data_IF_557816810132
#
_entry.id   IF_557816810132
#
_cell.length_a   1.000
_cell.length_b   1.000
_cell.length_c   1.000
_cell.angle_alpha   90.00
_cell.angle_beta   90.00
_cell.angle_gamma   90.00
#
_symmetry.space_group_name_H-M   'P 1'
#
loop_
_entity.id
_entity.type
_entity.pdbx_description
1 polymer ?
#
# COMPACT_ATOMS: atom_id res chain seq x y z
N UNK A 1 21.57 -11.40 3.51
CA UNK A 1 20.86 -10.15 2.48
C UNK A 1 20.11 -10.85 1.83
N UNK A 2 18.67 -11.02 2.29
CA UNK A 2 17.38 -11.81 1.55
C UNK A 2 16.38 -10.71 0.75
N UNK A 3 16.74 -11.10 -0.52
CA UNK A 3 15.24 -10.29 -1.83
C UNK A 3 15.73 -9.17 -2.44
N UNK A 4 16.33 -9.15 -3.42
CA UNK A 4 16.07 -8.69 -4.64
C UNK A 4 15.17 -9.49 -5.42
N UNK A 5 13.91 -8.80 -5.09
CA UNK A 5 12.94 -9.48 -6.06
C UNK A 5 12.88 -8.60 -7.18
N UNK A 6 14.04 -8.63 -8.56
CA UNK A 6 13.54 -8.14 -9.63
C UNK A 6 12.26 -8.96 -10.02
N UNK A 7 11.54 -8.37 -10.77
CA UNK A 7 10.40 -8.41 -11.77
C UNK A 7 9.64 -7.68 -12.17
N UNK A 8 9.02 -6.78 -11.82
CA UNK A 8 8.16 -5.61 -12.50
C UNK A 8 7.89 -5.04 -11.19
N UNK A 9 8.30 -3.67 -11.64
CA UNK A 9 7.98 -2.06 -10.57
C UNK A 9 6.53 -2.31 -10.37
N UNK A 10 6.14 -2.89 -9.11
CA UNK A 10 4.71 -3.12 -8.35
C UNK A 10 4.19 -1.89 -7.91
N UNK A 11 3.02 -1.73 -7.59
CA UNK A 11 2.50 -0.40 -6.75
C UNK A 11 2.89 -0.21 -5.98
N UNK A 12 3.67 -1.25 -4.80
CA UNK A 12 4.46 -1.14 -3.79
C UNK A 12 5.51 -0.02 -4.19
N UNK A 13 6.42 0.06 -5.36
CA UNK A 13 7.58 0.35 -5.71
C UNK A 13 7.66 2.07 -5.69
N UNK A 14 6.44 2.44 -6.58
CA UNK A 14 5.83 2.88 -6.98
C UNK A 14 5.48 3.97 -5.71
N UNK A 15 4.93 3.24 -4.56
CA UNK A 15 4.71 3.69 -3.40
C UNK A 15 6.03 4.16 -2.87
N UNK A 16 6.92 3.44 -2.13
CA UNK A 16 7.94 3.29 -1.99
C UNK A 16 8.43 5.15 -2.14
N UNK A 17 9.09 4.36 -4.06
CA UNK A 17 9.30 5.80 -4.69
C UNK A 17 8.57 7.17 -4.02
N UNK A 18 7.33 7.09 -4.21
CA UNK A 18 7.03 8.46 -3.98
C UNK A 18 6.60 8.87 -2.23
N UNK A 19 7.01 7.70 -1.44
CA UNK A 19 6.79 8.17 0.06
C UNK A 19 8.48 8.58 0.47
N UNK A 20 9.13 8.67 -0.39
CA UNK A 20 10.77 8.59 -0.14
C UNK A 20 11.21 7.21 0.81
N UNK A 21 10.56 5.92 0.59
CA UNK A 21 11.21 5.30 1.28
C UNK A 21 11.83 4.28 0.56
N UNK A 22 13.23 3.83 0.80
CA UNK A 22 14.41 3.28 -0.23
C UNK A 22 14.08 1.60 0.00
N UNK A 23 13.00 1.68 0.77
CA UNK A 23 12.70 -0.16 1.12
C UNK A 23 11.21 -0.31 1.17
N UNK A 24 10.65 -1.56 0.60
CA UNK A 24 9.34 -2.09 0.67
C UNK A 24 9.14 -2.39 2.28
N UNK A 25 9.76 -2.28 2.71
CA UNK A 25 9.46 -3.19 4.42
C UNK A 25 9.42 -1.65 5.23
N UNK A 26 9.98 -0.56 5.12
CA UNK A 26 10.31 0.57 5.41
C UNK A 26 9.17 1.59 5.12
N UNK A 27 8.24 0.93 3.42
CA UNK A 27 7.02 1.22 3.51
C UNK A 27 5.94 1.12 3.92
N UNK A 28 6.24 -0.67 4.47
CA UNK A 28 4.77 -1.32 5.30
C UNK A 28 4.76 -0.72 6.54
N UNK A 29 6.03 -0.23 7.06
CA UNK A 29 6.32 0.60 8.70
C UNK A 29 5.68 2.12 8.33
N UNK A 30 5.67 2.73 7.77
CA UNK A 30 5.46 4.09 7.08
C UNK A 30 4.10 4.21 6.43
N UNK A 31 3.83 3.14 6.41
CA UNK A 31 1.97 3.31 5.88
C UNK A 31 1.30 3.61 6.64
N UNK A 32 1.62 3.74 7.56
CA UNK A 32 0.65 4.87 9.06
C UNK A 32 1.27 6.16 8.69
N UNK A 33 2.05 6.70 7.53
CA UNK A 33 2.18 8.35 7.33
C UNK A 33 1.08 8.73 6.41
N UNK A 34 0.33 10.13 6.57
CA UNK A 34 -0.88 10.90 6.35
C UNK A 34 -0.73 10.94 4.64
N UNK A 35 0.38 11.06 4.38
CA UNK A 35 0.75 11.33 2.99
C UNK A 35 0.70 9.87 2.32
N UNK A 36 0.79 9.00 2.51
CA UNK A 36 0.62 7.61 1.86
C UNK A 36 -1.11 7.25 1.15
N UNK A 37 -1.73 7.74 1.35
CA UNK A 37 -3.49 7.58 1.01
C UNK A 37 -3.51 8.76 -0.01
N UNK A 38 -2.96 10.03 -0.10
CA UNK A 38 -2.62 10.93 -0.48
C UNK A 38 -1.76 10.62 -1.72
N UNK A 39 -0.89 9.78 -2.09
CA UNK A 39 -0.40 8.83 -3.10
C UNK A 39 -1.08 8.27 -3.49
N UNK A 40 -1.47 7.18 -2.78
CA UNK A 40 -2.61 6.36 -3.37
C UNK A 40 -3.89 6.82 -4.68
N UNK A 41 -4.47 8.44 -4.15
CA UNK A 41 -5.77 8.83 -4.70
C UNK A 41 -5.37 9.32 -6.24
N UNK A 42 -3.78 9.66 -5.74
CA UNK A 42 -3.30 10.20 -7.18
C UNK A 42 -2.97 9.09 -8.37
N UNK A 43 -2.32 7.61 -7.71
CA UNK A 43 -2.44 6.71 -8.51
C UNK A 43 -4.05 6.10 -9.52
N UNK A 44 -3.75 6.00 -10.06
CA UNK A 44 -5.29 5.58 -11.00
C UNK A 44 -5.68 4.09 -10.59
N UNK A 45 -6.15 3.72 -10.48
CA UNK A 45 -6.62 2.33 -10.21
C UNK A 45 -6.46 1.57 -11.36
N UNK A 46 -6.76 1.60 -12.55
CA UNK A 46 -6.45 0.92 -14.45
C UNK A 46 -5.22 0.82 -14.60
N UNK A 47 -3.95 1.97 -13.55
CA UNK A 47 -2.93 1.81 -13.91
C UNK A 47 -1.99 0.32 -13.57
N UNK A 48 -2.91 -0.27 -12.93
CA UNK A 48 -2.27 -1.75 -11.83
C UNK A 48 -3.87 -2.57 -12.20
N UNK A 49 -3.08 -4.30 -12.42
CA UNK A 49 -4.12 -5.06 -11.94
C UNK A 49 -4.86 -4.91 -11.29
N UNK A 50 -5.81 -5.49 -10.45
CA UNK A 50 -6.52 -5.80 -9.96
C UNK A 50 -5.69 -7.19 -8.83
N UNK A 51 -4.92 -7.82 -9.24
CA UNK A 51 -4.15 -8.85 -8.44
C UNK A 51 -2.73 -7.65 -7.83
N UNK A 52 -2.10 -6.98 -8.36
CA UNK A 52 -1.50 -5.62 -8.08
C UNK A 52 -1.92 -4.99 -6.62
N UNK A 53 -3.49 -5.03 -6.74
CA UNK A 53 -3.73 -4.09 -6.03
C UNK A 53 -3.84 -4.80 -4.52
N UNK A 54 -4.57 -6.40 -4.90
CA UNK A 54 -4.41 -7.38 -3.87
C UNK A 54 -3.27 -8.02 -3.42
N UNK A 55 -1.99 -8.14 -3.97
CA UNK A 55 -1.13 -8.80 -3.20
C UNK A 55 -0.11 -7.38 -2.33
N UNK A 56 -0.73 -5.82 -3.25
CA UNK A 56 -0.60 -4.78 -2.46
C UNK A 56 -1.31 -4.75 -0.75
N UNK A 57 -2.29 -4.68 -1.17
CA UNK A 57 -3.13 -4.92 0.30
C UNK A 57 -3.00 -5.73 1.44
N UNK A 58 -2.59 -7.42 0.67
CA UNK A 58 -2.00 -8.93 1.67
C UNK A 58 -0.91 -8.04 2.21
N UNK A 59 0.24 -7.32 1.66
CA UNK A 59 1.80 -6.66 1.94
C UNK A 59 1.27 -5.74 3.10
N UNK A 60 0.80 -5.05 2.87
CA UNK A 60 0.91 -3.74 3.57
C UNK A 60 -0.13 -4.00 5.18
N UNK A 61 -1.45 -4.27 4.87
CA UNK A 61 -2.69 -4.77 5.56
C UNK A 61 -2.17 -6.29 6.48
N UNK A 62 -0.97 -7.08 5.69
CA UNK A 62 -1.42 -8.41 6.41
C UNK A 62 -2.80 -9.30 6.18
N UNK A 63 -3.27 -8.57 5.57
CA UNK A 63 -4.56 -9.19 5.20
C UNK A 63 -5.00 -9.57 3.67
N UNK A 64 -5.48 -10.70 3.72
CA UNK A 64 -5.48 -11.32 1.78
C UNK A 64 -6.89 -11.10 1.71
N UNK A 65 -7.40 -10.12 1.03
CA UNK A 65 -8.54 -9.58 0.70
C UNK A 65 -8.71 -9.75 -1.28
N UNK A 66 -9.29 -10.52 -1.25
CA UNK A 66 -10.21 -10.00 -2.74
C UNK A 66 -11.32 -9.41 -2.61
N UNK A 67 -10.96 -8.39 -4.35
CA UNK A 67 -11.67 -7.42 -4.60
C UNK A 67 -12.00 -7.74 -6.05
N UNK A 68 -13.33 -7.34 -6.73
CA UNK A 68 -13.80 -7.70 -7.96
C UNK A 68 -13.37 -6.49 -8.57
N UNK A 69 -12.91 -5.11 -8.74
CA UNK A 69 -12.24 -4.00 -8.98
C UNK A 69 -11.12 -3.59 -8.24
N UNK A 70 -10.22 -3.39 -9.40
CA UNK A 70 -9.04 -2.23 -8.59
C UNK A 70 -9.25 -1.15 -7.74
N UNK A 71 -10.66 -0.21 -7.98
CA UNK A 71 -11.14 0.76 -7.49
C UNK A 71 -11.16 0.40 -6.04
N UNK A 72 -12.14 -0.64 -5.98
CA UNK A 72 -12.43 -1.81 -4.50
C UNK A 72 -11.09 -1.72 -4.20
N UNK A 73 -10.27 -2.33 -4.37
CA UNK A 73 -8.94 -2.57 -3.87
C UNK A 73 -8.08 -1.68 -3.30
N UNK A 74 -7.89 -0.15 -3.74
CA UNK A 74 -7.73 0.88 -3.80
C UNK A 74 -8.18 1.92 -2.87
N UNK A 75 -9.94 1.48 -2.61
CA UNK A 75 -10.54 2.28 -1.10
C UNK A 75 -10.43 1.64 -0.23
N UNK A 76 -10.62 0.47 -0.20
CA UNK A 76 -10.09 -0.80 0.77
C UNK A 76 -8.91 -0.09 1.18
N UNK A 77 -7.64 -0.24 0.34
CA UNK A 77 -5.89 0.18 1.10
C UNK A 77 -6.32 1.44 1.76
N UNK A 78 -6.99 2.74 1.00
CA UNK A 78 -6.77 3.82 2.00
C UNK A 78 -7.66 3.76 3.09
N UNK A 79 -8.75 3.35 3.48
CA UNK A 79 -9.68 3.29 4.39
C UNK A 79 -9.29 2.35 5.36
N UNK A 80 -8.27 1.14 5.31
CA UNK A 80 -7.31 0.46 6.23
C UNK A 80 -5.97 1.11 6.40
N UNK A 81 -5.48 1.70 5.71
CA UNK A 81 -4.32 2.83 5.94
C UNK A 81 -4.72 4.03 7.13
N UNK A 82 -6.37 4.67 7.09
CA UNK A 82 -6.65 6.03 7.76
C UNK A 82 -6.92 5.36 8.80
N UNK A 83 -7.65 4.03 8.74
CA UNK A 83 -8.56 3.27 9.99
C UNK A 83 -6.67 2.90 11.13
N UNK A 84 -5.85 2.51 10.51
CA UNK A 84 -4.46 2.01 11.08
C UNK A 84 -4.01 4.00 12.04
N UNK A 85 -4.31 4.62 11.75
CA UNK A 85 -3.52 6.21 12.43
C UNK A 85 -4.38 6.30 13.58
N UNK A 86 -5.74 5.72 13.46
CA UNK A 86 -6.65 5.86 14.32
C UNK A 86 -6.34 5.32 15.52
N UNK A 87 -6.03 4.10 15.70
CA UNK A 87 -5.92 2.79 16.80
C UNK A 87 -4.11 2.81 17.06
N UNK A 88 -3.57 3.96 16.58
CA UNK A 88 -1.99 3.97 16.65
C UNK A 88 -1.47 4.96 17.72
N UNK A 89 -2.63 5.71 17.46
CA UNK A 89 -2.62 7.57 18.45
C UNK A 89 -3.16 6.92 19.99
N UNK A 90 -3.76 6.07 20.34
CA UNK A 90 -3.78 6.01 21.53
C UNK A 90 -3.21 5.23 22.57
N UNK A 91 -1.85 5.21 21.93
CA UNK A 91 -1.43 4.26 22.69
C UNK A 91 0.50 5.19 22.41
N UNK A 92 0.41 6.54 22.88
CA UNK A 92 0.99 7.80 23.00
C UNK A 92 1.15 8.21 24.47
#
# INVERSE_FOLDING_TARGET
MNGMKTGTIGLLDILAAKSGCMYLSDLAKTGTNMIMPHHLHEINAQEFSLREWEDTVSYLTGQSQSFTAPEQAKQYLVGCMLNQFAENHEKR
#
